data_IF_447355222882
#
_entry.id   IF_447355222882
#
_cell.length_a   1.000
_cell.length_b   1.000
_cell.length_c   1.000
_cell.angle_alpha   90.00
_cell.angle_beta   90.00
_cell.angle_gamma   90.00
#
_symmetry.space_group_name_H-M   'P 1'
#
loop_
_entity.id
_entity.type
_entity.pdbx_description
1 polymer ?
#
# COMPACT_ATOMS: atom_id res chain seq x y z
N UNK A 1 -20.25 -63.72 42.54
CA UNK A 1 -20.22 -63.57 41.84
C UNK A 1 -20.78 -62.70 41.58
N UNK A 2 -20.83 -61.08 41.68
CA UNK A 2 -19.71 -60.19 41.29
C UNK A 2 -20.45 -59.96 39.92
N UNK A 3 -20.99 -58.58 39.83
CA UNK A 3 -20.84 -57.81 39.09
C UNK A 3 -21.55 -56.66 39.59
N UNK A 4 -21.78 -55.60 39.69
CA UNK A 4 -22.08 -54.31 39.36
C UNK A 4 -21.32 -53.39 38.77
N UNK A 5 -20.59 -52.78 37.76
CA UNK A 5 -19.79 -51.98 37.34
C UNK A 5 -19.90 -50.50 37.77
N UNK A 6 -18.94 -50.21 38.88
CA UNK A 6 -18.32 -48.85 39.26
C UNK A 6 -18.50 -47.71 37.92
N UNK A 7 -19.54 -47.35 38.34
CA UNK A 7 -19.71 -45.68 37.12
C UNK A 7 -19.17 -44.77 37.70
N UNK A 8 -18.71 -44.26 37.17
CA UNK A 8 -17.18 -42.68 37.90
C UNK A 8 -18.37 -41.71 38.07
N UNK A 9 -17.95 -41.27 39.13
CA UNK A 9 -18.55 -39.39 39.31
C UNK A 9 -18.66 -38.51 38.47
N UNK A 10 -18.96 -38.35 37.72
CA UNK A 10 -19.03 -37.21 36.66
C UNK A 10 -18.13 -35.89 37.31
N UNK A 11 -17.01 -36.19 36.92
CA UNK A 11 -16.10 -34.45 37.23
C UNK A 11 -16.73 -33.49 36.46
N UNK A 12 -17.50 -32.61 37.78
CA UNK A 12 -17.69 -30.94 36.45
C UNK A 12 -16.25 -30.66 35.74
N UNK A 13 -16.57 -30.93 34.74
CA UNK A 13 -15.71 -29.61 33.98
C UNK A 13 -15.81 -28.22 34.74
N UNK A 14 -14.52 -28.48 35.15
CA UNK A 14 -14.34 -27.11 35.82
C UNK A 14 -14.25 -26.19 34.65
N UNK A 15 -15.29 -25.35 34.33
CA UNK A 15 -14.75 -24.31 33.38
C UNK A 15 -14.27 -23.33 34.17
N UNK A 16 -12.83 -23.58 34.04
CA UNK A 16 -11.95 -23.19 34.77
C UNK A 16 -11.83 -21.16 34.66
N UNK A 17 -12.71 -20.83 35.58
CA UNK A 17 -13.17 -19.15 35.22
C UNK A 17 -12.15 -18.72 34.52
N UNK A 18 -12.49 -17.82 33.91
CA UNK A 18 -11.99 -16.38 33.16
C UNK A 18 -11.79 -15.89 34.35
N UNK A 19 -10.51 -15.95 35.13
CA UNK A 19 -10.12 -14.99 35.85
C UNK A 19 -10.37 -13.56 35.20
N UNK A 20 -11.04 -12.99 35.75
CA UNK A 20 -11.17 -11.45 35.64
C UNK A 20 -9.29 -10.29 35.95
N UNK A 21 -8.63 -11.24 36.55
CA UNK A 21 -7.32 -10.57 36.82
C UNK A 21 -6.45 -10.96 35.76
N UNK A 22 -6.79 -11.97 34.79
CA UNK A 22 -5.50 -12.31 34.14
C UNK A 22 -5.99 -12.08 32.53
N UNK A 23 -6.83 -10.88 32.34
CA UNK A 23 -6.82 -10.18 31.16
C UNK A 23 -6.20 -8.79 31.48
N UNK A 24 -5.27 -9.38 30.93
CA UNK A 24 -3.77 -8.59 30.58
C UNK A 24 -4.46 -7.52 29.12
N UNK A 25 -4.50 -6.17 29.77
CA UNK A 25 -5.50 -5.32 28.83
C UNK A 25 -4.74 -5.32 27.23
N UNK A 26 -5.05 -5.99 26.27
CA UNK A 26 -5.03 -6.52 25.48
C UNK A 26 -4.69 -5.18 24.09
N UNK A 27 -4.89 -3.77 24.93
CA UNK A 27 -4.23 -2.58 24.43
C UNK A 27 -2.61 -2.65 24.73
N UNK A 28 -2.07 -3.30 26.08
CA UNK A 28 -0.73 -2.93 26.35
C UNK A 28 0.27 -4.26 25.41
N UNK A 29 -0.73 -5.02 25.01
CA UNK A 29 0.24 -6.48 24.46
C UNK A 29 0.27 -5.76 22.48
N UNK A 30 -0.65 -4.98 22.37
CA UNK A 30 -0.60 -4.47 21.16
C UNK A 30 -0.07 -2.83 20.93
N UNK A 31 1.33 -3.03 20.94
CA UNK A 31 2.33 -2.13 20.56
C UNK A 31 1.55 -1.42 19.29
N UNK A 32 0.89 0.20 19.63
CA UNK A 32 0.35 0.90 18.52
C UNK A 32 1.59 1.33 17.16
N UNK A 33 2.81 0.87 17.83
CA UNK A 33 3.91 1.28 16.71
C UNK A 33 3.72 -0.11 15.76
N UNK A 34 3.16 -1.41 15.91
CA UNK A 34 3.40 -2.39 15.34
C UNK A 34 1.52 -2.08 14.18
N UNK A 35 1.06 -0.85 14.74
CA UNK A 35 -0.19 -0.71 13.46
C UNK A 35 0.89 -0.11 12.70
N UNK A 36 1.78 -0.27 11.55
CA UNK A 36 2.45 0.16 11.12
C UNK A 36 1.53 0.76 9.55
N UNK A 37 1.44 2.35 9.87
CA UNK A 37 0.42 2.97 9.12
C UNK A 37 0.90 2.25 7.57
N UNK A 38 0.18 2.02 6.82
CA UNK A 38 -0.16 1.65 5.15
C UNK A 38 0.83 2.48 4.56
N UNK A 39 2.06 2.18 4.05
CA UNK A 39 2.68 3.19 3.24
C UNK A 39 1.79 3.66 1.97
N UNK A 40 1.53 5.08 1.88
CA UNK A 40 0.75 5.87 1.07
C UNK A 40 1.36 5.73 -0.60
N UNK A 41 1.87 4.85 -0.80
CA UNK A 41 1.90 4.13 -2.00
C UNK A 41 0.52 4.43 -3.10
N UNK A 42 -0.67 4.48 -2.63
CA UNK A 42 -1.70 4.64 -3.93
C UNK A 42 -1.76 5.70 -3.98
N UNK A 43 -1.52 7.14 -2.84
CA UNK A 43 -1.20 8.12 -2.99
C UNK A 43 -0.51 8.76 -4.22
N UNK A 44 0.99 7.98 -4.07
CA UNK A 44 1.96 8.38 -5.05
C UNK A 44 1.28 7.81 -6.43
N UNK A 45 0.96 6.34 -6.27
CA UNK A 45 0.45 6.09 -7.67
C UNK A 45 -0.86 7.00 -8.59
N UNK A 46 -1.92 7.12 -7.38
CA UNK A 46 -2.90 8.58 -8.05
C UNK A 46 -2.33 9.99 -8.33
N UNK A 47 -1.44 10.20 -8.11
CA UNK A 47 -0.93 11.56 -8.19
C UNK A 47 0.01 11.38 -9.52
N UNK A 48 0.42 10.22 -9.82
CA UNK A 48 1.34 10.38 -11.03
C UNK A 48 0.43 9.80 -12.20
N UNK A 49 -0.87 8.77 -11.87
CA UNK A 49 -1.62 8.91 -13.17
C UNK A 49 -2.53 10.53 -13.26
N UNK A 50 -3.32 10.69 -12.26
CA UNK A 50 -3.62 12.42 -12.55
C UNK A 50 -2.44 13.10 -13.36
N UNK A 51 -1.49 13.51 -12.96
CA UNK A 51 -0.11 14.28 -13.57
C UNK A 51 -0.48 13.66 -15.10
N UNK A 52 -0.03 12.40 -15.16
CA UNK A 52 -0.19 11.64 -16.63
C UNK A 52 -1.45 11.93 -17.45
N UNK A 53 -2.49 11.92 -16.99
CA UNK A 53 -3.64 12.13 -17.62
C UNK A 53 -3.33 13.82 -18.09
N UNK A 54 -3.48 14.88 -17.21
CA UNK A 54 -3.58 15.97 -17.57
C UNK A 54 -2.13 16.23 -18.49
N UNK A 55 -1.01 15.93 -18.01
CA UNK A 55 0.24 16.27 -19.12
C UNK A 55 0.18 15.17 -20.28
N UNK A 56 -0.49 14.03 -20.70
CA UNK A 56 -0.26 13.60 -21.49
C UNK A 56 -1.70 13.70 -22.72
N UNK A 57 -3.09 14.24 -22.33
CA UNK A 57 -3.71 15.20 -22.78
C UNK A 57 -3.38 16.35 -23.81
N UNK A 58 -2.91 17.39 -22.75
CA UNK A 58 -2.13 18.68 -22.98
C UNK A 58 -1.38 18.48 -24.33
N UNK A 59 -0.15 17.36 -24.05
CA UNK A 59 1.28 17.11 -24.97
C UNK A 59 0.26 16.69 -26.24
N UNK A 60 -0.90 15.73 -26.28
CA UNK A 60 -1.69 14.68 -27.44
C UNK A 60 -2.51 16.00 -27.61
N UNK A 61 -3.43 16.95 -27.15
CA UNK A 61 -3.90 17.57 -28.31
C UNK A 61 -2.95 18.64 -28.71
N UNK A 62 -2.28 19.18 -27.71
CA UNK A 62 -1.44 20.12 -28.72
C UNK A 62 -0.44 19.70 -29.61
N UNK A 63 -0.14 18.58 -29.76
CA UNK A 63 0.60 18.01 -30.86
C UNK A 63 -0.15 17.54 -31.85
N UNK A 64 -1.38 17.19 -31.66
CA UNK A 64 -2.31 17.03 -32.43
C UNK A 64 -3.07 18.75 -33.20
N UNK A 65 -3.03 19.76 -32.60
CA UNK A 65 -4.01 20.93 -33.41
C UNK A 65 -2.16 21.74 -33.70
N UNK A 66 -0.92 21.33 -33.32
CA UNK A 66 0.41 21.73 -34.76
C UNK A 66 0.64 20.55 -35.72
N UNK A 67 -0.14 19.66 -35.75
CA UNK A 67 -0.05 19.07 -36.67
C UNK A 67 0.27 19.81 -38.26
N UNK A 68 1.16 19.77 -39.13
CA UNK A 68 1.37 19.97 -40.14
C UNK A 68 1.33 18.87 -41.57
N UNK A 69 0.48 18.54 -42.64
CA UNK A 69 0.80 17.65 -43.23
C UNK A 69 2.10 17.32 -43.95
N UNK A 70 2.43 18.90 -44.84
CA UNK A 70 3.02 19.43 -45.50
C UNK A 70 4.52 19.00 -44.55
N UNK A 71 5.18 19.07 -43.32
CA UNK A 71 6.46 19.17 -42.59
C UNK A 71 6.34 17.81 -41.54
N UNK A 72 5.53 17.53 -41.27
CA UNK A 72 5.80 16.10 -40.59
C UNK A 72 5.20 15.03 -41.05
N UNK A 73 5.24 13.77 -40.13
CA UNK A 73 4.64 12.64 -40.75
C UNK A 73 3.42 12.48 -40.99
N UNK A 74 3.41 11.76 -42.20
CA UNK A 74 1.64 11.36 -42.02
C UNK A 74 1.27 10.26 -40.80
N UNK A 75 0.06 10.87 -40.50
CA UNK A 75 -0.57 10.37 -39.56
C UNK A 75 -1.83 10.04 -40.11
N UNK A 76 -2.37 8.64 -40.13
CA UNK A 76 -3.13 7.79 -40.84
C UNK A 76 -4.33 7.89 -39.65
N UNK A 77 -3.89 7.69 -38.49
CA UNK A 77 -5.11 7.51 -37.63
C UNK A 77 -4.48 8.54 -35.84
N UNK A 78 -5.23 9.83 -35.82
CA UNK A 78 -5.20 10.85 -35.37
C UNK A 78 -5.43 10.37 -33.97
N UNK A 79 -6.56 9.97 -33.62
CA UNK A 79 -7.03 9.09 -32.59
C UNK A 79 -6.11 7.76 -31.65
N UNK A 80 -5.65 7.31 -32.41
CA UNK A 80 -4.96 6.10 -32.08
C UNK A 80 -3.42 6.91 -31.53
N UNK A 81 -3.03 8.05 -32.17
CA UNK A 81 -1.76 8.63 -31.54
C UNK A 81 -2.25 9.60 -30.34
N UNK A 82 -2.83 10.02 -30.28
CA UNK A 82 -3.35 10.84 -28.76
C UNK A 82 -3.68 9.44 -28.10
N UNK A 83 -4.14 8.29 -28.29
CA UNK A 83 -4.25 6.98 -26.94
C UNK A 83 -3.33 6.59 -26.81
N UNK A 84 -2.57 6.54 -27.63
CA UNK A 84 -0.89 5.74 -27.02
C UNK A 84 -0.17 7.20 -26.45
N UNK A 85 -0.23 8.29 -26.64
CA UNK A 85 0.76 9.52 -25.97
C UNK A 85 -0.23 9.50 -24.77
N UNK A 86 -1.37 9.97 -24.22
CA UNK A 86 -2.14 9.88 -23.28
C UNK A 86 -1.82 8.55 -22.11
N UNK A 87 -1.66 7.31 -22.88
CA UNK A 87 -1.50 6.06 -22.34
C UNK A 87 -0.12 6.20 -22.07
N UNK A 88 1.04 6.27 -22.69
CA UNK A 88 2.41 6.52 -22.68
C UNK A 88 2.67 7.09 -21.71
N UNK A 89 2.44 8.51 -21.60
CA UNK A 89 2.97 9.55 -20.58
C UNK A 89 2.51 9.14 -19.65
N UNK A 90 0.98 8.89 -19.03
CA UNK A 90 0.52 8.33 -17.95
C UNK A 90 1.03 6.83 -17.73
N UNK A 91 1.33 5.95 -18.42
CA UNK A 91 2.45 4.53 -17.58
C UNK A 91 3.78 5.80 -17.08
N UNK A 92 4.48 6.55 -17.91
CA UNK A 92 5.63 7.17 -17.10
C UNK A 92 5.37 7.56 -15.99
N UNK A 93 4.76 8.67 -16.05
CA UNK A 93 4.18 9.36 -14.86
C UNK A 93 4.17 8.18 -13.50
N UNK A 94 3.22 7.74 -13.92
CA UNK A 94 3.12 6.92 -12.91
C UNK A 94 3.74 5.95 -12.10
N UNK A 95 4.66 5.42 -13.46
CA UNK A 95 5.90 4.55 -12.72
C UNK A 95 7.32 5.19 -11.83
N UNK A 96 7.52 6.67 -12.48
CA UNK A 96 7.95 8.00 -11.63
C UNK A 96 7.63 7.58 -10.28
N UNK A 97 6.34 7.65 -10.32
CA UNK A 97 5.79 8.41 -8.89
C UNK A 97 5.92 7.21 -8.09
N UNK A 98 5.76 5.98 -8.16
CA UNK A 98 5.74 4.76 -7.75
C UNK A 98 7.07 4.48 -7.14
N UNK A 99 8.20 4.59 -8.27
CA UNK A 99 9.52 4.92 -8.31
C UNK A 99 10.04 6.29 -6.91
N UNK A 100 9.49 6.98 -6.78
CA UNK A 100 9.69 8.09 -6.00
C UNK A 100 9.41 7.48 -4.91
N UNK A 101 8.05 7.08 -4.48
CA UNK A 101 7.21 6.47 -3.50
C UNK A 101 7.98 5.25 -2.90
N UNK A 102 8.81 4.53 -3.20
CA UNK A 102 9.75 3.64 -2.81
C UNK A 102 10.77 3.88 -2.26
N UNK A 103 11.22 5.31 -2.70
CA UNK A 103 12.74 5.96 -2.48
C UNK A 103 12.69 6.88 -1.09
N UNK A 104 11.02 6.88 -0.73
CA UNK A 104 11.13 7.80 0.22
C UNK A 104 10.65 6.91 1.30
N UNK A 105 9.48 6.26 0.92
CA UNK A 105 9.72 4.82 1.94
C UNK A 105 10.77 4.16 2.73
N UNK A 106 11.90 4.02 1.17
CA UNK A 106 13.16 3.37 2.00
C UNK A 106 13.97 4.62 3.24
N UNK A 107 13.97 6.04 3.18
CA UNK A 107 14.77 6.77 3.64
C UNK A 107 13.70 7.02 5.31
N UNK A 108 12.59 6.53 5.57
CA UNK A 108 11.72 6.54 6.51
C UNK A 108 12.43 5.60 7.98
N UNK A 109 12.52 4.22 6.97
CA UNK A 109 12.44 3.08 8.23
C UNK A 109 14.54 3.71 8.63
N UNK A 110 15.33 4.37 7.68
CA UNK A 110 16.65 4.25 8.34
C UNK A 110 16.63 5.54 9.15
N UNK A 111 16.03 6.44 9.32
CA UNK A 111 15.93 7.49 10.38
C UNK A 111 14.81 6.70 11.75
N UNK A 112 14.07 6.05 11.57
CA UNK A 112 13.41 5.51 12.36
C UNK A 112 14.30 4.47 13.21
N UNK A 113 15.59 3.49 12.99
CA UNK A 113 16.59 2.82 13.54
C UNK A 113 17.29 3.88 14.24
N UNK A 114 17.57 4.72 13.38
CA UNK A 114 18.72 5.52 14.36
C UNK A 114 18.42 6.02 15.46
N UNK A 115 17.14 6.50 15.26
CA UNK A 115 16.42 7.05 16.81
C UNK A 115 16.25 6.23 17.92
N UNK A 116 15.94 4.80 17.93
CA UNK A 116 15.82 3.24 18.59
C UNK A 116 17.74 3.11 18.92
N UNK A 117 18.53 3.21 17.92
CA UNK A 117 19.85 2.76 18.42
C UNK A 117 20.88 3.64 19.43
N UNK A 118 20.02 5.46 19.36
CA UNK A 118 20.05 6.27 20.46
C UNK A 118 19.58 5.99 21.59
N UNK A 119 18.26 5.45 21.57
CA UNK A 119 17.50 5.37 22.90
C UNK A 119 18.14 4.25 23.56
N UNK A 120 18.84 2.98 22.58
CA UNK A 120 19.46 1.81 23.64
C UNK A 120 20.85 1.67 24.17
N UNK A 121 21.56 2.83 23.75
CA UNK A 121 23.06 3.18 24.11
C UNK A 121 22.45 3.82 25.49
N UNK A 122 21.62 4.33 26.08
CA UNK A 122 21.59 5.02 27.39
C UNK A 122 21.48 4.27 28.38
#
# INVERSE_FOLDING_TARGET
MSSTPEESPAEPVETTGADPETVDDLRTVVDPASVRRAPRYAAFMVTGVVVGLVAGLALGLFLLATFDPQRDFPMDKPGVWLTVTVMGTTTLTTLLAGLLATVLDRRSLKRWNAHQDADRAV
#
